data_IF_284711392375
#
_entry.id   IF_284711392375
#
_cell.length_a   1.000
_cell.length_b   1.000
_cell.length_c   1.000
_cell.angle_alpha   90.00
_cell.angle_beta   90.00
_cell.angle_gamma   90.00
#
_symmetry.space_group_name_H-M   'P 1'
#
loop_
_entity.id
_entity.type
_entity.pdbx_description
1 polymer ?
#
# COMPACT_ATOMS: atom_id res chain seq x y z
N UNK A 1 -18.15 -13.75 2.00
CA UNK A 1 -16.82 -13.05 1.75
C UNK A 1 -16.35 -12.33 0.29
N UNK A 2 -16.29 -10.96 0.59
CA UNK A 2 -16.11 -10.21 -0.30
C UNK A 2 -14.80 -10.17 -0.61
N UNK A 3 -14.61 -10.43 -2.28
CA UNK A 3 -12.63 -10.24 -3.05
C UNK A 3 -12.75 -9.12 -2.79
N UNK A 4 -11.55 -8.83 -2.03
CA UNK A 4 -11.24 -7.21 -2.10
C UNK A 4 -10.70 -7.37 -3.22
N UNK A 5 -10.75 -6.28 -3.91
CA UNK A 5 -10.27 -5.85 -5.29
C UNK A 5 -9.28 -5.04 -4.84
N UNK A 6 -8.27 -6.07 -4.47
CA UNK A 6 -7.17 -5.20 -4.49
C UNK A 6 -6.50 -4.95 -6.04
N UNK A 7 -5.92 -3.38 -5.99
CA UNK A 7 -6.17 -2.49 -7.37
C UNK A 7 -4.87 -3.22 -7.56
N UNK A 8 -4.36 -3.98 -8.47
CA UNK A 8 -3.25 -4.42 -8.43
C UNK A 8 -2.48 -4.12 -9.80
N UNK A 9 -3.31 -3.54 -10.48
CA UNK A 9 -2.33 -2.45 -11.54
C UNK A 9 -2.01 -1.13 -11.03
N UNK A 10 -2.60 -0.90 -10.11
CA UNK A 10 -2.38 0.75 -9.50
C UNK A 10 -0.66 0.26 -8.68
N UNK A 11 -0.88 -0.43 -7.72
CA UNK A 11 0.19 -1.04 -6.96
C UNK A 11 1.46 -1.57 -7.70
N UNK A 12 1.12 -2.05 -8.93
CA UNK A 12 2.33 -1.78 -9.68
C UNK A 12 2.68 -0.89 -10.91
N UNK A 13 2.01 0.25 -10.52
CA UNK A 13 2.75 1.39 -11.38
C UNK A 13 3.03 2.00 -10.30
N UNK A 14 2.76 2.00 -9.23
CA UNK A 14 3.50 3.02 -8.02
C UNK A 14 5.14 2.43 -7.59
N UNK A 15 4.90 0.91 -8.12
CA UNK A 15 6.28 -0.16 -7.66
C UNK A 15 6.86 0.69 -8.65
N UNK A 16 6.33 0.58 -10.26
CA UNK A 16 7.76 0.43 -11.29
C UNK A 16 8.08 2.52 -10.93
N UNK A 17 7.12 3.21 -10.97
CA UNK A 17 7.66 4.60 -10.71
C UNK A 17 8.93 4.28 -9.33
N UNK A 18 8.80 3.43 -8.40
CA UNK A 18 9.59 3.40 -7.52
C UNK A 18 10.95 3.00 -7.68
N UNK A 19 10.86 2.46 -8.86
CA UNK A 19 12.17 1.32 -9.46
C UNK A 19 12.88 2.37 -10.63
N UNK A 20 11.86 3.48 -10.94
CA UNK A 20 12.36 4.34 -11.61
C UNK A 20 13.21 5.56 -10.89
N UNK A 21 12.57 6.03 -9.88
CA UNK A 21 12.82 6.96 -8.50
C UNK A 21 14.35 6.36 -8.55
N UNK A 22 14.66 5.23 -8.14
CA UNK A 22 15.57 4.44 -7.39
C UNK A 22 16.70 4.18 -8.93
N UNK A 23 16.45 4.44 -10.05
CA UNK A 23 17.33 3.83 -11.26
C UNK A 23 17.62 2.47 -11.63
N UNK A 24 17.11 1.46 -10.92
CA UNK A 24 16.93 0.00 -10.98
C UNK A 24 16.40 -0.50 -9.76
N UNK A 25 16.21 -1.65 -10.12
CA UNK A 25 15.06 -2.82 -9.11
C UNK A 25 16.01 -3.19 -8.02
N UNK A 26 17.60 -3.49 -8.75
CA UNK A 26 18.70 -3.59 -7.66
C UNK A 26 18.94 -2.85 -6.92
N UNK A 27 18.67 -1.11 -7.07
CA UNK A 27 19.03 -0.43 -6.26
C UNK A 27 17.66 0.16 -5.02
N UNK A 28 16.60 0.09 -5.79
CA UNK A 28 15.32 -0.33 -4.86
C UNK A 28 15.53 -1.39 -3.52
N UNK A 29 15.49 -2.64 -3.87
CA UNK A 29 15.76 -3.82 -3.10
C UNK A 29 17.00 -3.08 -2.01
N UNK A 30 17.96 -2.51 -2.59
CA UNK A 30 19.01 -2.47 -1.76
C UNK A 30 18.94 -1.37 -0.70
N UNK A 31 18.07 -0.45 -0.95
CA UNK A 31 17.50 0.84 0.14
C UNK A 31 16.59 0.22 1.22
N UNK A 32 15.17 -0.85 0.70
CA UNK A 32 14.39 -1.09 1.28
C UNK A 32 14.95 -1.92 2.36
N UNK A 33 16.50 -2.84 1.49
CA UNK A 33 16.59 -3.60 3.10
C UNK A 33 17.91 -2.95 3.96
N UNK A 34 17.99 -1.55 3.81
CA UNK A 34 18.35 -0.80 4.94
C UNK A 34 17.42 -0.43 6.14
N UNK A 35 16.05 -1.05 5.77
CA UNK A 35 14.71 -0.78 6.65
C UNK A 35 14.70 -1.87 6.90
N UNK A 36 14.37 -2.57 6.22
CA UNK A 36 13.76 -4.13 6.68
C UNK A 36 15.01 -5.46 5.90
N UNK A 37 15.91 -5.93 6.40
CA UNK A 37 16.76 -6.87 6.10
C UNK A 37 15.89 -7.77 4.83
N UNK A 38 15.36 -8.25 6.10
CA UNK A 38 14.25 -9.99 5.48
C UNK A 38 13.28 -9.80 4.29
N UNK A 39 13.10 -8.51 3.77
CA UNK A 39 12.27 -7.94 2.76
C UNK A 39 13.23 -8.20 1.35
N UNK A 40 14.33 -7.48 1.56
CA UNK A 40 15.29 -7.97 -0.04
C UNK A 40 15.05 -9.00 -0.58
N UNK A 41 14.71 -10.42 -0.13
CA UNK A 41 14.61 -11.70 -1.10
C UNK A 41 13.44 -11.70 -1.58
N UNK A 42 12.42 -11.00 -0.96
CA UNK A 42 10.87 -10.88 -1.50
C UNK A 42 10.27 -9.74 -2.70
N UNK A 43 11.37 -9.12 -2.69
CA UNK A 43 10.84 -7.79 -3.99
C UNK A 43 11.27 -8.55 -5.52
N UNK A 44 12.15 -9.48 -5.75
CA UNK A 44 11.86 -10.31 -6.94
C UNK A 44 10.49 -10.72 -7.00
N UNK A 45 10.08 -11.61 -5.70
CA UNK A 45 8.82 -12.30 -5.86
C UNK A 45 7.79 -11.09 -6.42
N UNK A 46 7.30 -9.77 -5.73
CA UNK A 46 6.66 -8.88 -6.22
C UNK A 46 6.49 -8.46 -7.62
N UNK A 47 7.58 -8.42 -7.95
CA UNK A 47 7.90 -7.71 -9.53
C UNK A 47 7.96 -8.86 -10.73
N UNK A 48 8.11 -9.98 -10.33
CA UNK A 48 8.14 -11.52 -11.46
C UNK A 48 6.47 -12.04 -11.01
N UNK A 49 5.81 -12.13 -10.10
CA UNK A 49 4.72 -12.75 -9.94
C UNK A 49 3.46 -11.56 -9.87
N UNK A 50 3.68 -10.19 -10.57
CA UNK A 50 2.50 -9.35 -10.67
C UNK A 50 1.90 -9.51 -9.55
N UNK A 51 2.69 -9.35 -7.81
CA UNK A 51 2.06 -9.54 -6.79
C UNK A 51 2.03 -8.52 -6.00
N UNK A 52 0.93 -8.24 -5.01
CA UNK A 52 0.70 -7.12 -4.33
C UNK A 52 1.91 -7.12 -3.36
N UNK A 53 2.79 -5.67 -3.33
CA UNK A 53 3.46 -5.79 -1.89
C UNK A 53 2.68 -5.89 -0.92
N UNK A 54 2.86 -6.78 0.33
CA UNK A 54 2.76 -6.94 1.70
C UNK A 54 2.22 -5.50 2.21
N UNK A 55 1.36 -5.36 2.80
CA UNK A 55 1.10 -4.17 3.64
C UNK A 55 2.09 -3.68 4.37
N UNK A 56 3.08 -4.63 5.46
CA UNK A 56 4.06 -4.52 5.92
C UNK A 56 5.34 -4.18 6.05
N UNK A 57 5.53 -4.23 4.09
CA UNK A 57 6.52 -3.74 3.51
C UNK A 57 6.39 -2.78 2.46
N UNK A 58 4.78 -1.98 2.42
CA UNK A 58 4.92 -0.73 1.89
C UNK A 58 5.05 0.37 2.70
N UNK A 59 5.67 0.92 3.97
CA UNK A 59 6.44 2.02 4.58
C UNK A 59 7.49 2.00 4.11
N UNK A 60 7.72 1.01 3.92
CA UNK A 60 9.38 0.59 3.24
C UNK A 60 9.99 0.83 1.83
N UNK A 61 9.14 0.53 1.14
CA UNK A 61 9.19 1.51 -0.14
C UNK A 61 8.62 2.36 -0.49
N UNK A 62 8.07 3.20 0.81
CA UNK A 62 7.71 4.63 0.72
C UNK A 62 9.22 5.21 1.23
N UNK A 63 9.55 4.37 2.26
CA UNK A 63 11.31 5.47 2.72
C UNK A 63 12.12 5.28 1.46
N UNK A 64 12.35 3.82 1.03
CA UNK A 64 13.55 4.08 -0.06
C UNK A 64 13.42 4.90 -1.19
N UNK A 65 12.04 5.86 -1.48
CA UNK A 65 12.08 6.37 -2.10
C UNK A 65 11.83 7.98 -1.43
N UNK A 66 12.07 8.02 -0.71
CA UNK A 66 12.35 8.87 0.43
C UNK A 66 10.87 10.08 -0.30
N UNK A 67 9.80 9.13 0.02
CA UNK A 67 8.03 9.69 0.53
C UNK A 67 7.99 9.72 -1.07
N UNK A 68 8.73 10.25 -2.26
CA UNK A 68 8.05 10.22 -3.76
C UNK A 68 7.08 9.32 -4.13
N UNK A 69 6.91 7.81 -3.70
CA UNK A 69 5.56 7.28 -3.89
C UNK A 69 5.15 7.16 -2.48
N UNK A 70 3.98 7.58 -2.22
CA UNK A 70 2.98 7.17 -0.76
C UNK A 70 2.60 6.01 -0.68
N UNK A 71 2.37 5.28 0.77
CA UNK A 71 1.72 4.18 1.26
C UNK A 71 0.30 4.06 0.33
N UNK A 72 -0.05 5.04 0.14
CA UNK A 72 -1.60 5.25 -0.86
C UNK A 72 -1.39 4.48 -1.68
N UNK A 73 -0.29 5.20 -2.63
CA UNK A 73 -0.09 4.87 -3.72
C UNK A 73 0.30 3.17 -4.40
N UNK A 74 1.08 2.77 -3.31
CA UNK A 74 1.00 1.51 -2.79
C UNK A 74 0.35 0.29 -2.54
N UNK A 75 -0.83 1.12 -1.58
CA UNK A 75 -1.79 -0.03 -0.82
C UNK A 75 -3.00 0.77 -0.45
N UNK A 76 -4.11 1.25 -1.98
CA UNK A 76 -5.32 2.06 -1.67
C UNK A 76 -5.93 1.20 -0.02
N UNK A 77 -5.74 -0.16 0.20
CA UNK A 77 -6.51 -0.27 1.59
C UNK A 77 -5.73 0.01 2.92
N UNK A 78 -4.54 1.05 2.91
CA UNK A 78 -4.14 1.64 3.86
C UNK A 78 -5.08 2.62 3.86
N UNK A 79 -5.70 3.91 2.95
CA UNK A 79 -6.57 5.00 3.08
C UNK A 79 -7.72 4.17 3.34
N UNK A 80 -8.32 2.70 3.24
CA UNK A 80 -9.66 2.80 4.07
C UNK A 80 -9.70 2.55 5.34
N UNK A 81 -8.52 1.65 5.48
CA UNK A 81 -8.14 1.21 6.85
C UNK A 81 -8.30 1.97 8.11
N UNK A 82 -7.33 3.37 7.38
CA UNK A 82 -6.82 4.59 8.20
C UNK A 82 -8.57 5.36 8.54
N UNK A 83 -9.29 5.27 7.21
CA UNK A 83 -10.76 6.04 7.33
C UNK A 83 -11.64 5.40 8.28
N UNK A 84 -11.60 4.42 7.92
CA UNK A 84 -12.69 3.06 9.23
C UNK A 84 -12.09 3.06 10.21
N UNK A 85 -10.73 3.27 10.59
CA UNK A 85 -9.80 3.42 12.06
C UNK A 85 -10.61 4.46 12.52
N UNK A 86 -10.12 6.27 11.77
CA UNK A 86 -10.96 7.17 12.14
C UNK A 86 -12.49 7.44 12.52
N UNK A 87 -13.29 6.63 11.84
CA UNK A 87 -14.27 7.14 12.18
C UNK A 87 -14.84 5.77 13.31
N UNK A 88 -14.48 5.12 13.68
CA UNK A 88 -14.44 4.30 14.96
C UNK A 88 -13.98 4.79 16.04
N UNK A 89 -12.85 5.78 15.77
CA UNK A 89 -12.66 6.10 16.67
C UNK A 89 -12.83 7.54 17.15
N UNK A 90 -13.18 8.24 15.79
CA UNK A 90 -13.94 9.47 16.18
C UNK A 90 -15.66 9.47 16.43
N UNK A 91 -16.08 8.04 16.65
CA UNK A 91 -17.37 7.62 17.35
C UNK A 91 -18.54 8.45 15.87
N UNK A 92 -18.12 8.28 14.90
CA UNK A 92 -18.86 8.55 13.42
C UNK A 92 -19.76 7.63 12.86
N UNK A 93 -20.32 6.89 13.91
CA UNK A 93 -21.46 5.29 13.58
C UNK A 93 -22.71 6.92 13.28
N UNK A 94 -22.58 7.41 12.25
CA UNK A 94 -23.70 8.10 11.65
C UNK A 94 -25.05 6.75 11.21
N UNK A 95 -25.73 6.33 12.36
CA UNK A 95 -26.57 5.23 12.10
C UNK A 95 -27.88 5.52 10.74
N UNK A 96 -27.92 4.80 10.02
CA UNK A 96 -29.04 5.52 8.50
C UNK A 96 -30.00 5.85 9.58
N UNK A 97 -30.49 6.82 9.66
CA UNK A 97 -31.60 7.18 9.87
C UNK A 97 -33.02 6.36 8.97
N UNK A 98 -33.64 5.71 9.64
CA UNK A 98 -34.95 4.96 8.77
C UNK A 98 -35.83 6.03 8.55
N UNK A 99 -36.04 6.32 7.59
CA UNK A 99 -37.04 7.02 6.80
C UNK A 99 -38.22 6.70 7.25
N UNK A 100 -38.65 6.79 8.28
CA UNK A 100 -40.05 6.65 8.39
C UNK A 100 -40.92 7.60 7.26
N UNK A 101 -41.21 7.06 6.05
CA UNK A 101 -41.95 7.76 5.35
C UNK A 101 -43.57 7.14 5.94
N UNK A 102 -43.93 8.50 6.28
CA UNK A 102 -45.17 8.73 6.39
C UNK A 102 -46.29 8.63 5.38
#
# INVERSE_FOLDING_TARGET
>A
MARRTVNVPQQLLALQKAIEICGSRRELARRISLFSPCTSGRIDMWFSRNTVVPIDAVPFVAAAVDGQVSVYELCPEYAEGWRVLRALLLNEHREPQEQESA
#
